data_IF_111866962414
#
_entry.id   IF_111866962414
#
_cell.length_a   1.000
_cell.length_b   1.000
_cell.length_c   1.000
_cell.angle_alpha   90.00
_cell.angle_beta   90.00
_cell.angle_gamma   90.00
#
_symmetry.space_group_name_H-M   'P 1'
#
loop_
_entity.id
_entity.type
_entity.pdbx_description
1 polymer ?
#
# COMPACT_ATOMS: atom_id res chain seq x y z
N UNK A 1 1.99 6.89 -15.97
CA UNK A 1 2.19 8.02 -15.48
C UNK A 1 0.88 8.51 -14.11
N UNK A 2 0.32 7.26 -13.72
CA UNK A 2 -0.63 7.05 -12.55
C UNK A 2 0.18 7.31 -11.30
N UNK A 3 1.41 6.31 -11.33
CA UNK A 3 2.10 6.07 -10.27
C UNK A 3 2.61 7.51 -9.94
N UNK A 4 3.15 8.49 -10.76
CA UNK A 4 4.07 9.57 -10.90
C UNK A 4 3.31 10.49 -9.78
N UNK A 5 2.45 10.77 -9.98
CA UNK A 5 1.69 12.24 -8.93
C UNK A 5 2.10 11.11 -7.73
N UNK A 6 1.81 10.15 -7.16
CA UNK A 6 1.54 9.63 -5.66
C UNK A 6 2.65 9.59 -5.29
N UNK A 7 3.77 9.74 -6.23
CA UNK A 7 5.80 9.49 -5.73
C UNK A 7 6.02 11.07 -5.46
N UNK A 8 5.85 11.50 -6.64
CA UNK A 8 6.27 13.06 -5.72
C UNK A 8 5.51 13.52 -4.94
N UNK A 9 4.23 13.14 -4.24
CA UNK A 9 3.83 13.73 -3.10
C UNK A 9 4.23 12.89 -1.83
N UNK A 10 4.37 11.70 -1.79
CA UNK A 10 5.19 10.88 -0.92
C UNK A 10 6.44 10.97 -0.58
N UNK A 11 7.48 11.38 -1.51
CA UNK A 11 8.86 11.83 -1.80
C UNK A 11 8.48 13.56 -1.04
N UNK A 12 7.79 14.25 -1.52
CA UNK A 12 8.32 15.90 -0.80
C UNK A 12 7.80 15.60 0.11
N UNK A 13 6.36 15.07 0.93
CA UNK A 13 5.86 15.06 2.26
C UNK A 13 6.59 14.68 3.48
N UNK A 14 7.27 13.13 2.93
CA UNK A 14 8.94 12.78 3.94
C UNK A 14 9.26 13.75 3.71
N UNK A 15 9.95 14.39 3.05
CA UNK A 15 11.52 15.17 3.61
C UNK A 15 10.41 16.51 4.05
N UNK A 16 9.89 17.01 3.98
CA UNK A 16 8.89 18.30 4.50
C UNK A 16 8.59 18.11 6.08
N UNK A 17 8.19 16.89 6.52
CA UNK A 17 8.09 16.46 7.73
C UNK A 17 9.28 16.01 8.49
N UNK A 18 10.61 15.02 7.73
CA UNK A 18 11.54 14.84 8.85
C UNK A 18 12.04 15.43 9.01
N UNK A 19 12.62 16.32 8.79
CA UNK A 19 13.35 18.00 9.10
C UNK A 19 12.85 18.19 10.58
N UNK A 20 11.50 19.13 10.49
CA UNK A 20 11.07 19.11 12.43
C UNK A 20 11.28 17.91 13.23
N UNK A 21 10.56 16.50 12.91
CA UNK A 21 10.67 15.83 13.68
C UNK A 21 12.10 15.00 14.15
N UNK A 22 13.05 15.10 13.24
CA UNK A 22 14.68 14.66 13.88
C UNK A 22 14.70 16.19 14.94
N UNK A 23 14.02 17.40 14.45
CA UNK A 23 14.48 18.55 15.18
C UNK A 23 13.98 18.64 16.75
N UNK A 24 12.98 18.31 16.63
CA UNK A 24 12.19 18.02 17.85
C UNK A 24 12.79 16.99 18.76
N UNK A 25 12.85 15.81 18.23
CA UNK A 25 13.28 14.30 18.54
C UNK A 25 14.65 14.28 19.11
N UNK A 26 15.81 14.85 18.43
CA UNK A 26 16.80 15.04 18.80
C UNK A 26 17.77 16.21 19.07
N UNK A 27 17.16 17.34 18.52
CA UNK A 27 17.67 18.99 18.60
C UNK A 27 17.77 19.40 20.09
N UNK A 28 17.25 18.75 20.98
CA UNK A 28 17.91 19.43 22.03
C UNK A 28 18.38 18.06 23.29
N UNK A 29 18.58 17.12 22.87
CA UNK A 29 19.33 16.16 23.68
C UNK A 29 20.81 16.51 24.00
N UNK A 30 21.74 16.26 25.02
CA UNK A 30 22.85 15.99 25.29
C UNK A 30 23.44 15.52 24.41
N UNK A 31 25.03 15.11 23.87
CA UNK A 31 25.42 14.23 22.75
C UNK A 31 25.83 12.82 23.50
N UNK A 32 25.99 12.86 24.68
CA UNK A 32 26.28 11.91 25.45
C UNK A 32 24.55 10.53 25.43
N UNK A 33 23.55 10.97 25.25
CA UNK A 33 22.30 10.69 25.20
C UNK A 33 22.06 10.80 23.62
N UNK A 34 22.36 11.27 22.68
CA UNK A 34 22.01 11.23 21.34
C UNK A 34 22.13 10.05 20.70
N UNK A 35 23.21 9.12 20.35
CA UNK A 35 23.35 8.31 20.35
C UNK A 35 22.54 6.82 20.71
N UNK A 36 21.97 6.85 21.19
CA UNK A 36 20.75 6.10 22.04
C UNK A 36 19.34 6.05 21.61
N UNK A 37 19.30 7.45 22.00
CA UNK A 37 18.08 8.64 21.37
C UNK A 37 17.78 8.49 19.88
N UNK A 38 18.87 7.82 18.87
CA UNK A 38 18.59 8.12 17.41
C UNK A 38 18.68 6.64 17.31
N UNK A 39 19.45 5.70 17.63
CA UNK A 39 18.96 4.49 17.64
C UNK A 39 17.36 4.03 17.99
N UNK A 40 16.82 4.21 19.06
CA UNK A 40 15.33 4.05 19.60
C UNK A 40 14.41 5.39 18.50
N UNK A 41 15.17 5.96 17.84
CA UNK A 41 13.95 6.77 16.95
C UNK A 41 13.74 6.37 15.47
N UNK A 42 15.14 5.56 15.09
CA UNK A 42 14.97 4.83 13.73
C UNK A 42 14.35 3.46 14.37
N UNK A 43 14.29 3.07 15.42
CA UNK A 43 13.84 1.95 15.43
C UNK A 43 12.16 1.91 15.76
N UNK A 44 11.61 3.24 16.38
CA UNK A 44 10.06 3.63 16.35
C UNK A 44 9.91 3.74 14.87
N UNK A 45 10.68 4.25 14.29
CA UNK A 45 10.26 4.48 12.70
C UNK A 45 9.92 3.40 11.63
N UNK A 46 11.01 2.36 12.23
CA UNK A 46 10.95 1.21 11.05
C UNK A 46 9.64 0.23 11.98
N UNK A 47 9.49 0.36 12.88
CA UNK A 47 8.29 -0.32 13.62
C UNK A 47 6.95 0.50 13.07
N UNK A 48 6.45 1.89 12.91
CA UNK A 48 5.74 2.27 12.28
C UNK A 48 5.36 2.10 11.04
N UNK A 49 6.59 1.71 10.17
CA UNK A 49 6.65 1.87 9.26
C UNK A 49 5.80 -0.10 8.57
N UNK A 50 6.44 -0.71 9.55
CA UNK A 50 5.87 -2.29 9.69
C UNK A 50 4.51 -2.01 9.86
N UNK A 51 4.08 -1.28 10.97
CA UNK A 51 2.87 -1.41 11.59
C UNK A 51 1.69 -1.04 10.65
N UNK A 52 2.08 0.23 9.79
CA UNK A 52 1.22 0.76 9.05
C UNK A 52 1.38 -0.22 7.39
N UNK A 53 2.16 -0.79 7.02
CA UNK A 53 2.21 -1.78 6.01
C UNK A 53 1.06 -3.03 6.50
N UNK A 54 1.23 -3.54 7.52
CA UNK A 54 0.64 -4.81 7.98
C UNK A 54 -1.23 -4.15 7.96
N UNK A 55 -1.31 -3.04 8.41
CA UNK A 55 -2.69 -2.14 8.26
C UNK A 55 -3.10 -2.25 6.77
N UNK A 56 -2.11 -1.46 6.16
CA UNK A 56 -2.65 -1.19 5.12
C UNK A 56 -2.87 -2.53 4.23
N UNK A 57 -2.04 -3.76 4.15
CA UNK A 57 -2.35 -5.22 3.82
C UNK A 57 -3.34 -5.63 4.00
N UNK A 58 -4.04 -5.50 5.61
CA UNK A 58 -5.36 -6.16 6.14
C UNK A 58 -6.06 -5.39 5.32
N UNK A 59 -6.60 -4.28 5.17
CA UNK A 59 -7.78 -3.55 4.70
C UNK A 59 -7.72 -4.00 3.16
N UNK A 60 -6.51 -4.07 2.40
CA UNK A 60 -6.76 -4.52 1.44
C UNK A 60 -6.91 -5.74 0.90
N UNK A 61 -6.68 -6.78 1.97
CA UNK A 61 -6.95 -8.29 1.78
C UNK A 61 -8.75 -8.08 1.89
N UNK A 62 -8.88 -7.61 3.11
CA UNK A 62 -10.42 -7.40 3.06
C UNK A 62 -11.13 -7.22 2.00
N UNK A 63 -11.02 -5.87 1.46
CA UNK A 63 -11.47 -4.96 0.04
C UNK A 63 -11.44 -5.76 -0.35
N UNK A 64 -10.50 -6.80 -1.25
CA UNK A 64 -10.36 -7.75 -1.98
C UNK A 64 -11.32 -8.80 -2.31
N UNK A 65 -11.28 -9.68 -1.13
CA UNK A 65 -12.30 -10.40 -0.56
C UNK A 65 -13.64 -9.81 -0.45
N UNK A 66 -13.99 -8.73 -0.47
CA UNK A 66 -15.24 -8.24 -0.70
C UNK A 66 -15.88 -8.08 -2.18
N UNK A 67 -14.49 -7.22 -3.02
CA UNK A 67 -14.97 -7.14 -4.37
C UNK A 67 -14.88 -8.67 -4.86
N UNK A 68 -14.52 -9.12 -4.67
CA UNK A 68 -14.14 -10.70 -5.08
C UNK A 68 -16.10 -11.47 -5.24
N UNK A 69 -16.35 -11.35 -3.65
CA UNK A 69 -17.64 -12.05 -3.58
C UNK A 69 -18.75 -11.62 -4.50
N UNK A 70 -18.87 -9.89 -4.58
CA UNK A 70 -19.48 -9.54 -5.41
C UNK A 70 -18.86 -9.70 -7.03
N UNK A 71 -18.12 -9.54 -7.53
CA UNK A 71 -18.24 -9.99 -8.96
C UNK A 71 -18.46 -11.76 -8.62
N UNK A 72 -18.50 -12.66 -8.01
CA UNK A 72 -18.54 -14.20 -8.07
C UNK A 72 -19.99 -14.35 -8.44
N UNK A 73 -20.99 -13.22 -7.25
CA UNK A 73 -22.16 -12.99 -7.68
C UNK A 73 -23.03 -13.06 -8.75
N UNK A 74 -22.12 -12.26 -9.64
CA UNK A 74 -22.74 -12.10 -10.99
C UNK A 74 -22.24 -13.03 -11.91
N UNK A 75 -21.46 -13.82 -11.63
CA UNK A 75 -21.13 -15.30 -12.48
C UNK A 75 -22.04 -16.21 -12.34
N UNK A 76 -23.12 -16.19 -13.62
CA UNK A 76 -24.12 -17.37 -13.42
C UNK A 76 -23.05 -18.39 -14.39
N UNK A 77 -23.67 -19.84 -13.45
CA UNK A 77 -23.54 -20.43 -14.31
C UNK A 77 -24.42 -21.10 -15.44
N UNK A 78 -23.54 -20.76 -16.58
CA UNK A 78 -24.41 -20.75 -18.08
C UNK A 78 -24.43 -19.05 -18.50
N UNK A 79 -23.87 -18.34 -18.03
CA UNK A 79 -24.03 -17.11 -18.94
C UNK A 79 -23.69 -16.84 -20.66
N UNK A 80 -24.92 -16.17 -20.94
CA UNK A 80 -24.67 -16.30 -22.59
C UNK A 80 -23.49 -15.28 -22.75
N UNK A 81 -22.80 -14.29 -22.48
CA UNK A 81 -21.63 -13.75 -22.50
C UNK A 81 -20.29 -14.53 -22.63
N UNK A 82 -20.43 -15.63 -21.69
CA UNK A 82 -18.94 -16.71 -21.71
C UNK A 82 -19.36 -17.59 -22.84
N UNK A 83 -20.76 -17.95 -22.93
CA UNK A 83 -20.60 -19.04 -23.98
C UNK A 83 -20.56 -18.36 -25.42
N UNK A 84 -21.28 -17.21 -25.56
CA UNK A 84 -20.89 -16.59 -27.51
C UNK A 84 -19.17 -16.51 -27.27
N UNK A 85 -18.55 -15.98 -25.77
CA UNK A 85 -17.04 -16.18 -26.16
C UNK A 85 -16.29 -16.98 -26.70
N UNK A 86 -17.01 -18.03 -25.63
CA UNK A 86 -16.09 -19.51 -26.31
C UNK A 86 -16.49 -20.06 -27.65
N UNK A 87 -17.82 -20.00 -28.07
CA UNK A 87 -18.15 -19.75 -29.36
C UNK A 87 -17.24 -18.97 -30.46
N UNK A 88 -17.25 -17.97 -30.45
CA UNK A 88 -15.82 -17.27 -30.81
C UNK A 88 -14.76 -17.64 -31.06
N UNK A 89 -14.15 -17.99 -30.00
CA UNK A 89 -12.91 -18.61 -30.19
C UNK A 89 -12.86 -19.61 -30.63
N UNK A 90 -13.65 -20.44 -30.59
CA UNK A 90 -13.77 -21.88 -31.46
C UNK A 90 -13.83 -21.74 -33.26
N UNK A 91 -14.86 -20.70 -33.41
CA UNK A 91 -14.59 -20.01 -34.79
C UNK A 91 -13.03 -19.40 -35.35
N UNK A 92 -12.31 -18.81 -34.29
CA UNK A 92 -11.12 -18.88 -35.05
C UNK A 92 -9.98 -19.78 -35.04
N UNK A 93 -10.57 -20.84 -34.49
CA UNK A 93 -9.46 -22.19 -34.94
C UNK A 93 -9.85 -23.00 -36.42
N UNK A 94 -10.86 -22.36 -37.06
CA UNK A 94 -11.20 -23.04 -38.53
C UNK A 94 -11.12 -21.42 -39.44
#
# INVERSE_FOLDING_TARGET
YELLVPQILRGCSMMLCMVPINNIALGTLPPERLKNASGLFNLTRNLGGAVGLAIINTVLIDRNAFHYARLSEHVEWGSEAAQTKLQNMTLNFE
#
